data_IF_657054752901
#
_entry.id   IF_657054752901
#
_cell.length_a   1.000
_cell.length_b   1.000
_cell.length_c   1.000
_cell.angle_alpha   90.00
_cell.angle_beta   90.00
_cell.angle_gamma   90.00
#
_symmetry.space_group_name_H-M   'P 1'
#
loop_
_entity.id
_entity.type
_entity.pdbx_description
1 polymer ?
#
# COMPACT_ATOMS: atom_id res chain seq x y z
N UNK A 1 -6.86 -20.92 -38.01
CA UNK A 1 -6.74 -19.47 -37.22
C UNK A 1 -5.37 -19.02 -36.52
N UNK A 2 -5.52 -20.40 -35.43
CA UNK A 2 -4.54 -20.14 -34.79
C UNK A 2 -3.00 -20.31 -35.43
N UNK A 3 -2.98 -21.04 -36.22
CA UNK A 3 -1.82 -21.18 -37.22
C UNK A 3 -1.87 -19.84 -37.94
N UNK A 4 -2.66 -19.12 -38.96
CA UNK A 4 -2.20 -17.92 -39.92
C UNK A 4 -2.10 -16.83 -38.73
N UNK A 5 -2.00 -16.47 -37.21
CA UNK A 5 -1.52 -15.44 -36.80
C UNK A 5 -0.28 -15.43 -36.11
N UNK A 6 0.37 -16.48 -35.85
CA UNK A 6 2.16 -16.96 -35.82
C UNK A 6 2.45 -16.81 -37.05
N UNK A 7 2.09 -16.98 -38.42
CA UNK A 7 2.75 -16.92 -39.60
C UNK A 7 2.71 -15.27 -39.65
N UNK A 8 1.87 -14.49 -39.54
CA UNK A 8 1.87 -12.96 -39.61
C UNK A 8 2.55 -12.44 -38.64
N UNK A 9 3.01 -12.78 -37.83
CA UNK A 9 3.72 -12.45 -36.29
C UNK A 9 3.60 -11.44 -35.26
N UNK A 10 1.41 -12.02 -35.11
CA UNK A 10 1.12 -11.15 -34.60
C UNK A 10 1.75 -11.09 -32.91
N UNK A 11 1.89 -12.35 -32.50
CA UNK A 11 2.14 -12.38 -31.20
C UNK A 11 3.66 -11.68 -31.01
N UNK A 12 4.59 -11.28 -31.78
CA UNK A 12 5.78 -10.54 -31.93
C UNK A 12 4.87 -9.39 -31.74
N UNK A 13 4.15 -8.74 -31.87
CA UNK A 13 3.16 -7.13 -32.11
C UNK A 13 3.01 -7.27 -30.90
N UNK A 14 1.97 -8.17 -30.75
CA UNK A 14 1.54 -8.39 -28.65
C UNK A 14 2.57 -8.02 -27.59
N UNK A 15 3.56 -8.97 -28.36
CA UNK A 15 4.61 -8.57 -27.38
C UNK A 15 5.33 -6.94 -27.25
N UNK A 16 5.92 -6.68 -28.44
CA UNK A 16 6.09 -5.44 -28.60
C UNK A 16 4.97 -3.99 -27.83
N UNK A 17 3.71 -4.48 -28.17
CA UNK A 17 3.32 -3.68 -27.25
C UNK A 17 2.80 -3.81 -25.80
N UNK A 18 3.05 -5.24 -25.64
CA UNK A 18 2.86 -5.02 -23.80
C UNK A 18 4.00 -4.59 -23.25
N UNK A 19 4.66 -4.48 -24.32
CA UNK A 19 6.59 -3.88 -23.27
C UNK A 19 5.53 -2.22 -23.11
N UNK A 20 4.56 -1.73 -24.08
CA UNK A 20 4.78 -0.25 -23.65
C UNK A 20 3.59 0.01 -22.70
N UNK A 21 3.25 -1.01 -21.77
CA UNK A 21 1.77 -1.09 -20.81
C UNK A 21 2.66 -1.07 -19.49
N UNK A 22 2.30 -0.26 -18.66
CA UNK A 22 2.92 -0.38 -16.97
C UNK A 22 2.35 -1.32 -16.47
N UNK A 23 0.81 -1.42 -16.40
CA UNK A 23 0.26 -2.44 -15.63
C UNK A 23 0.46 -3.71 -15.95
N UNK A 24 0.95 -5.02 -15.36
CA UNK A 24 1.13 -6.42 -15.26
C UNK A 24 0.04 -6.74 -15.95
N UNK A 25 -1.35 -5.95 -15.60
CA UNK A 25 -2.88 -7.12 -15.81
C UNK A 25 -3.18 -6.30 -17.83
N UNK A 26 -2.72 -5.09 -17.77
CA UNK A 26 -2.54 -4.60 -19.53
C UNK A 26 -1.80 -5.57 -20.15
N UNK A 27 -0.84 -5.85 -19.67
CA UNK A 27 0.13 -6.77 -20.43
C UNK A 27 -0.41 -8.02 -20.83
N UNK A 28 -0.74 -8.36 -20.02
CA UNK A 28 -1.36 -9.55 -19.83
C UNK A 28 -2.93 -10.02 -20.71
N UNK A 29 -3.59 -8.63 -21.05
CA UNK A 29 -4.76 -8.37 -21.51
C UNK A 29 -4.62 -8.41 -23.11
N UNK A 30 -3.30 -7.23 -23.43
CA UNK A 30 -2.71 -7.17 -24.62
C UNK A 30 -2.33 -8.52 -25.11
N UNK A 31 -1.49 -9.20 -24.40
CA UNK A 31 -1.30 -10.86 -25.08
C UNK A 31 -2.68 -11.69 -25.55
N UNK A 32 -3.66 -11.22 -24.99
CA UNK A 32 -5.32 -11.90 -25.36
C UNK A 32 -5.69 -11.24 -26.64
N UNK A 33 -5.29 -9.77 -26.66
CA UNK A 33 -5.49 -9.71 -28.30
C UNK A 33 -6.07 -10.31 -29.58
N UNK A 34 -7.10 -10.24 -29.78
CA UNK A 34 -7.50 -11.01 -31.38
C UNK A 34 -7.93 -10.34 -32.42
N UNK A 35 -7.80 -10.46 -33.74
CA UNK A 35 -8.38 -10.07 -34.65
C UNK A 35 -9.54 -9.94 -35.26
N UNK A 36 -10.40 -8.47 -35.18
CA UNK A 36 -11.69 -8.96 -35.32
C UNK A 36 -12.21 -9.03 -36.99
N UNK A 37 -13.07 -9.07 -37.19
CA UNK A 37 -13.53 -9.29 -38.86
C UNK A 37 -14.93 -8.76 -38.72
N UNK A 38 -15.32 -7.78 -37.93
CA UNK A 38 -16.80 -7.11 -37.92
C UNK A 38 -16.03 -5.37 -38.32
N UNK A 39 -16.26 -5.01 -38.98
CA UNK A 39 -15.67 -3.50 -39.79
C UNK A 39 -16.09 -2.15 -38.81
N UNK A 40 -17.37 -2.27 -38.21
CA UNK A 40 -17.69 -1.39 -36.88
C UNK A 40 -16.97 -1.25 -35.94
N UNK A 41 -16.73 -2.48 -35.32
CA UNK A 41 -15.50 -2.83 -34.04
C UNK A 41 -14.16 -2.27 -34.41
N UNK A 42 -13.83 -2.70 -35.55
CA UNK A 42 -12.36 -2.32 -36.47
C UNK A 42 -12.08 -0.96 -36.45
N UNK A 43 -13.30 -0.59 -36.86
CA UNK A 43 -13.47 1.08 -37.31
C UNK A 43 -13.15 2.05 -35.89
N UNK A 44 -13.82 1.63 -34.84
CA UNK A 44 -14.07 2.16 -33.35
C UNK A 44 -12.64 2.00 -32.75
N UNK A 45 -12.20 0.52 -32.99
CA UNK A 45 -10.76 0.24 -31.93
C UNK A 45 -9.90 1.44 -33.03
N UNK A 46 -9.87 1.42 -34.11
CA UNK A 46 -8.69 2.33 -34.69
C UNK A 46 -8.79 3.43 -33.99
N UNK A 47 -10.53 4.15 -34.34
CA UNK A 47 -11.01 5.33 -33.70
C UNK A 47 -9.79 6.31 -32.40
N UNK A 48 -10.32 5.18 -31.65
CA UNK A 48 -9.86 4.82 -30.34
C UNK A 48 -8.70 5.35 -30.15
N UNK A 49 -7.72 4.60 -30.82
CA UNK A 49 -6.22 4.23 -30.89
C UNK A 49 -6.11 5.81 -31.53
N UNK A 50 -6.26 6.60 -32.74
CA UNK A 50 -5.61 7.47 -32.95
C UNK A 50 -6.32 8.86 -31.86
N UNK A 51 -7.25 8.65 -31.39
CA UNK A 51 -7.29 9.93 -30.81
C UNK A 51 -6.52 9.80 -29.40
N UNK A 52 -6.69 8.55 -29.22
CA UNK A 52 -5.15 8.74 -27.95
C UNK A 52 -4.04 8.83 -28.33
N UNK A 53 -3.68 8.79 -29.61
CA UNK A 53 -2.52 9.08 -30.09
C UNK A 53 -2.22 10.91 -30.49
N UNK A 54 -3.32 11.34 -30.63
CA UNK A 54 -3.86 13.05 -30.82
C UNK A 54 -4.02 13.39 -29.28
N UNK A 55 -4.50 12.72 -28.74
CA UNK A 55 -4.39 13.23 -27.39
C UNK A 55 -2.89 13.48 -26.62
N UNK A 56 -2.51 12.80 -26.82
CA UNK A 56 -1.03 12.28 -26.28
C UNK A 56 0.19 13.61 -27.42
N UNK A 57 -0.24 13.91 -28.43
CA UNK A 57 0.43 14.65 -29.11
C UNK A 57 0.87 16.08 -28.89
N UNK A 58 -0.71 16.17 -28.59
CA UNK A 58 -1.08 17.36 -28.04
C UNK A 58 -0.72 17.73 -26.70
N UNK A 59 -0.96 16.83 -25.53
CA UNK A 59 -1.44 17.12 -23.95
C UNK A 59 -0.35 16.80 -23.52
N UNK A 60 0.67 15.84 -24.18
CA UNK A 60 1.26 14.55 -23.82
C UNK A 60 0.76 13.03 -23.23
N UNK A 61 1.44 12.40 -22.99
CA UNK A 61 0.53 10.72 -22.46
C UNK A 61 0.04 11.26 -20.89
N UNK A 62 -0.62 10.28 -20.66
CA UNK A 62 -1.17 10.42 -19.41
C UNK A 62 0.00 9.50 -18.56
N UNK A 63 0.23 10.01 -17.16
CA UNK A 63 0.96 8.77 -16.30
C UNK A 63 -0.09 7.39 -15.95
N UNK A 64 0.32 6.25 -16.22
CA UNK A 64 0.17 5.00 -15.97
C UNK A 64 0.59 4.59 -14.65
N UNK A 65 0.25 4.05 -13.95
CA UNK A 65 1.00 3.31 -12.93
C UNK A 65 1.25 1.63 -12.72
N UNK A 66 2.07 0.86 -12.53
CA UNK A 66 1.72 -0.69 -12.39
C UNK A 66 0.57 -0.71 -10.77
N UNK A 67 -0.18 -0.56 -11.29
CA UNK A 67 -1.65 -0.81 -10.44
C UNK A 67 -2.36 -2.44 -10.38
N UNK A 68 -2.15 -3.03 -8.91
CA UNK A 68 -2.56 -4.49 -8.85
C UNK A 68 -4.21 -4.59 -8.88
N UNK A 69 -4.92 -5.60 -8.82
CA UNK A 69 -6.18 -6.19 -8.97
C UNK A 69 -6.86 -5.34 -7.77
N UNK A 70 -7.29 -4.42 -7.29
CA UNK A 70 -7.77 -4.28 -6.59
C UNK A 70 -9.41 -4.77 -6.34
N UNK A 71 -9.93 -5.23 -7.33
CA UNK A 71 -11.33 -5.47 -7.28
C UNK A 71 -11.88 -6.64 -6.27
N UNK A 72 -10.98 -7.50 -5.92
CA UNK A 72 -11.16 -8.66 -5.15
C UNK A 72 -11.09 -8.17 -3.57
N UNK A 73 -10.20 -7.14 -3.24
CA UNK A 73 -9.98 -6.72 -2.18
C UNK A 73 -11.51 -5.71 -1.87
N UNK A 74 -11.98 -4.95 -3.25
CA UNK A 74 -12.84 -3.59 -2.95
C UNK A 74 -14.38 -4.71 -2.65
N UNK A 75 -14.43 -5.50 -3.22
CA UNK A 75 -15.60 -6.96 -2.99
C UNK A 75 -15.94 -7.28 -1.61
N UNK A 76 -14.29 -7.64 -1.43
CA UNK A 76 -14.78 -8.27 0.15
C UNK A 76 -14.57 -7.00 1.20
N UNK A 77 -14.62 -6.12 1.20
CA UNK A 77 -14.41 -5.20 2.23
C UNK A 77 -16.11 -4.72 1.97
N UNK A 78 -16.79 -4.80 0.64
CA UNK A 78 -18.06 -4.31 0.65
C UNK A 78 -18.77 -5.17 0.87
N UNK A 79 -18.25 -6.52 1.34
CA UNK A 79 -19.00 -7.66 1.99
C UNK A 79 -18.60 -7.77 3.80
N UNK A 80 -18.25 -6.33 3.91
CA UNK A 80 -17.83 -6.05 5.61
C UNK A 80 -16.68 -6.67 6.40
N UNK A 81 -15.63 -7.28 5.37
CA UNK A 81 -14.12 -7.91 5.70
C UNK A 81 -13.05 -6.02 5.98
N UNK A 82 -12.35 -6.76 6.72
CA UNK A 82 -11.51 -5.47 6.96
C UNK A 82 -10.60 -6.21 5.98
N UNK A 83 -9.69 -4.96 5.11
CA UNK A 83 -8.67 -5.04 4.47
C UNK A 83 -7.40 -5.19 5.20
N UNK A 84 -6.04 -5.56 4.35
CA UNK A 84 -4.79 -5.15 5.21
C UNK A 84 -4.09 -4.36 4.48
N UNK A 85 -3.27 -3.67 5.45
CA UNK A 85 -2.38 -2.11 5.27
C UNK A 85 -2.22 -2.66 3.62
N UNK A 86 -1.73 -3.23 2.69
CA UNK A 86 -0.51 -3.83 1.49
C UNK A 86 -2.28 -3.32 1.09
N UNK A 87 -3.45 -4.04 0.98
CA UNK A 87 -4.33 -3.93 0.00
C UNK A 87 -5.28 -2.53 0.44
N UNK A 88 -5.13 -1.72 1.21
CA UNK A 88 -5.17 -0.69 1.34
C UNK A 88 -4.53 0.26 0.56
N UNK A 89 -3.03 0.00 0.84
CA UNK A 89 -2.09 1.11 0.05
C UNK A 89 -2.37 0.86 -1.67
N UNK A 90 -2.59 -0.39 -1.79
CA UNK A 90 -3.01 -0.91 -3.71
C UNK A 90 -3.90 -0.04 -3.82
N UNK A 91 -5.38 0.15 -2.98
CA UNK A 91 -6.37 0.86 -3.25
C UNK A 91 -5.43 2.39 -3.03
N UNK A 92 -5.19 2.71 -2.72
CA UNK A 92 -5.12 4.03 -2.35
C UNK A 92 -3.86 4.97 -3.63
N UNK A 93 -3.30 3.83 -4.08
CA UNK A 93 -2.17 4.01 -5.49
C UNK A 93 -2.75 4.50 -6.49
N UNK A 94 -4.29 3.27 -6.55
CA UNK A 94 -5.27 2.98 -7.76
C UNK A 94 -6.43 4.30 -7.62
N UNK A 95 -6.60 4.62 -6.62
CA UNK A 95 -7.18 5.96 -6.63
C UNK A 95 -6.48 7.43 -6.70
N UNK A 96 -5.29 7.44 -6.80
CA UNK A 96 -4.40 8.39 -7.25
C UNK A 96 -4.60 8.54 -8.74
N UNK A 97 -3.74 7.14 -9.01
CA UNK A 97 -3.98 7.47 -10.49
C UNK A 97 -5.47 7.90 -11.12
N UNK A 98 -6.67 7.33 -10.71
CA UNK A 98 -8.08 7.83 -11.27
C UNK A 98 -7.70 9.17 -11.45
N UNK A 99 -7.52 9.65 -9.77
CA UNK A 99 -7.48 11.46 -9.95
C UNK A 99 -6.58 11.87 -10.60
N UNK A 100 -5.33 11.43 -10.85
CA UNK A 100 -4.16 12.11 -12.01
C UNK A 100 -4.62 11.67 -13.35
N UNK A 101 -5.24 10.85 -13.46
CA UNK A 101 -6.35 11.12 -14.99
C UNK A 101 -7.17 12.02 -14.99
N UNK A 102 -8.34 12.13 -14.39
CA UNK A 102 -9.21 13.49 -14.47
C UNK A 102 -8.51 14.32 -14.13
N UNK A 103 -7.49 14.72 -13.39
CA UNK A 103 -6.72 15.91 -13.44
C UNK A 103 -5.49 16.65 -14.95
N UNK A 104 -5.65 15.45 -15.72
CA UNK A 104 -5.08 15.43 -17.16
C UNK A 104 -6.07 15.46 -17.98
N UNK A 105 -6.94 14.98 -17.49
CA UNK A 105 -8.07 15.26 -18.79
C UNK A 105 -8.53 16.31 -18.83
N UNK A 106 -8.79 17.25 -17.50
CA UNK A 106 -9.38 18.45 -17.91
C UNK A 106 -8.72 19.67 -18.40
N UNK A 107 -7.35 19.09 -18.46
CA UNK A 107 -6.34 19.91 -19.10
C UNK A 107 -6.43 19.81 -20.73
N UNK A 108 -6.98 18.94 -21.62
CA UNK A 108 -7.47 18.72 -22.83
C UNK A 108 -8.84 19.05 -23.07
N UNK A 109 -8.81 20.61 -22.58
CA UNK A 109 -9.92 21.13 -22.67
C UNK A 109 -10.15 22.02 -24.22
N UNK A 110 -11.85 21.78 -24.74
CA UNK A 110 -11.72 21.99 -26.12
C UNK A 110 -11.93 20.38 -27.26
N UNK A 111 -11.18 19.15 -26.87
CA UNK A 111 -11.58 18.40 -27.50
C UNK A 111 -12.32 17.19 -27.26
N UNK A 112 -13.21 16.92 -28.20
CA UNK A 112 -13.82 15.58 -27.65
C UNK A 112 -13.35 14.49 -28.50
N UNK A 113 -13.23 13.62 -28.24
CA UNK A 113 -12.62 12.06 -28.64
C UNK A 113 -13.76 10.92 -28.49
N UNK A 114 -13.56 9.90 -29.07
CA UNK A 114 -14.09 8.88 -28.84
C UNK A 114 -13.71 8.11 -27.46
N UNK A 115 -12.35 9.32 -26.87
CA UNK A 115 -12.04 8.44 -25.42
C UNK A 115 -12.78 9.37 -24.73
N UNK A 116 -13.54 10.26 -24.80
CA UNK A 116 -13.79 11.21 -23.88
C UNK A 116 -15.13 10.36 -22.79
N UNK A 117 -16.33 9.70 -22.71
CA UNK A 117 -16.77 9.08 -22.37
C UNK A 117 -16.16 8.07 -20.93
N UNK A 118 -15.02 7.49 -21.13
CA UNK A 118 -13.72 6.67 -20.62
C UNK A 118 -13.61 7.64 -19.25
N UNK A 119 -13.51 9.53 -19.44
CA UNK A 119 -12.81 10.06 -18.64
C UNK A 119 -13.65 10.42 -18.00
N UNK A 120 -15.15 10.79 -18.34
CA UNK A 120 -16.40 11.18 -17.67
C UNK A 120 -16.78 10.37 -16.75
N UNK A 121 -16.27 8.78 -17.43
CA UNK A 121 -17.22 7.83 -16.16
C UNK A 121 -16.07 7.62 -15.12
N UNK A 122 -15.31 8.56 -15.02
CA UNK A 122 -14.03 8.34 -13.64
C UNK A 122 -14.75 8.84 -12.35
N UNK A 123 -14.67 7.86 -11.43
CA UNK A 123 -15.59 8.66 -10.21
C UNK A 123 -14.27 9.04 -9.07
N UNK A 124 -13.59 10.39 -9.15
CA UNK A 124 -12.97 10.68 -8.30
C UNK A 124 -13.28 10.53 -6.77
N UNK A 125 -12.67 9.86 -6.35
CA UNK A 125 -12.94 10.16 -4.20
C UNK A 125 -11.40 10.77 -3.68
N UNK A 126 -11.13 11.71 -3.72
CA UNK A 126 -10.08 12.15 -3.30
C UNK A 126 -9.77 12.24 -1.32
N UNK A 127 -11.26 12.30 -0.70
CA UNK A 127 -11.48 11.91 0.33
C UNK A 127 -10.92 10.53 0.57
N UNK A 128 -11.49 9.52 0.19
CA UNK A 128 -10.74 8.34 0.68
C UNK A 128 -9.27 8.30 0.11
N UNK A 129 -8.58 8.50 -1.19
CA UNK A 129 -7.72 8.58 -1.78
C UNK A 129 -6.38 9.11 -0.68
N UNK A 130 -6.81 10.24 0.06
CA UNK A 130 -6.10 11.14 1.09
C UNK A 130 -6.38 10.53 2.44
N UNK A 131 -6.76 9.99 2.48
CA UNK A 131 -7.45 9.06 4.52
C UNK A 131 -6.46 8.11 3.94
N UNK A 132 -6.27 6.84 3.25
CA UNK A 132 -5.29 6.01 2.91
C UNK A 132 -4.07 6.22 2.93
N UNK A 133 -3.77 7.14 1.34
CA UNK A 133 -2.78 7.47 1.32
C UNK A 133 -1.61 8.76 2.65
N UNK A 134 -2.56 9.32 3.62
CA UNK A 134 -2.02 9.83 4.52
C UNK A 134 -1.80 8.69 6.12
N UNK A 135 -2.30 7.86 5.87
CA UNK A 135 -2.65 7.31 7.05
C UNK A 135 -1.51 6.15 6.96
N UNK A 136 -1.07 5.19 5.65
CA UNK A 136 -0.21 4.45 5.82
C UNK A 136 1.19 4.50 5.37
N UNK A 137 2.03 4.38 6.39
CA UNK A 137 3.62 4.61 6.12
C UNK A 137 3.96 3.43 5.33
N UNK A 138 3.81 2.30 5.60
CA UNK A 138 4.34 1.22 5.38
C UNK A 138 3.20 -0.20 5.36
N UNK A 139 3.29 -1.55 4.52
CA UNK A 139 2.61 -2.55 4.51
C UNK A 139 2.52 -3.23 5.91
N UNK A 140 3.22 -2.39 7.10
CA UNK A 140 3.02 -2.82 8.61
C UNK A 140 3.11 -2.15 9.58
N UNK A 141 2.89 -0.49 9.04
CA UNK A 141 3.10 0.54 9.73
C UNK A 141 1.61 1.83 9.43
N UNK A 142 1.11 1.96 10.53
CA UNK A 142 0.11 3.15 10.25
C UNK A 142 0.97 4.48 10.57
N UNK A 143 0.89 5.76 9.84
CA UNK A 143 1.28 6.88 10.59
C UNK A 143 0.51 7.51 11.77
N UNK A 144 1.30 8.47 12.56
CA UNK A 144 0.89 8.73 14.17
C UNK A 144 -0.24 9.66 13.49
N UNK A 145 -0.06 10.47 12.25
CA UNK A 145 -1.84 11.09 12.11
C UNK A 145 -2.67 10.44 11.67
N UNK A 146 -2.47 9.08 11.61
CA UNK A 146 -3.54 8.54 11.00
C UNK A 146 -4.84 8.86 11.77
N UNK A 147 -4.78 8.59 13.42
CA UNK A 147 -5.77 9.53 14.43
C UNK A 147 -5.15 9.84 15.43
N UNK A 148 -5.81 11.60 15.67
CA UNK A 148 -5.56 12.07 16.87
C UNK A 148 -5.29 11.20 18.40
N UNK A 149 -5.90 10.45 18.24
CA UNK A 149 -6.07 9.04 19.80
C UNK A 149 -4.67 8.00 19.11
N UNK A 150 -4.71 7.36 18.21
CA UNK A 150 -3.07 6.73 17.69
C UNK A 150 -1.86 7.31 18.36
N UNK A 151 -2.17 8.90 17.92
CA UNK A 151 -0.72 10.15 18.35
C UNK A 151 -0.66 9.78 19.75
N UNK A 152 -1.69 10.08 20.41
CA UNK A 152 -1.03 10.41 21.88
C UNK A 152 -1.23 9.06 22.34
N UNK A 153 -1.47 7.88 22.14
CA UNK A 153 -1.28 6.94 22.61
C UNK A 153 0.12 6.10 22.06
N UNK A 154 0.62 7.01 21.30
CA UNK A 154 2.22 6.45 20.67
C UNK A 154 3.26 7.36 21.95
N UNK A 155 2.79 8.63 21.90
CA UNK A 155 3.74 9.73 22.65
C UNK A 155 3.51 9.19 23.83
N UNK A 156 2.16 8.73 24.90
CA UNK A 156 2.23 8.34 26.05
C UNK A 156 3.11 7.19 26.31
N UNK A 157 3.15 5.56 25.43
CA UNK A 157 4.31 4.62 25.25
C UNK A 157 5.89 5.23 25.72
N UNK A 158 5.94 6.07 24.58
CA UNK A 158 7.07 6.77 24.25
C UNK A 158 7.85 7.63 25.46
N UNK A 159 6.86 8.45 26.40
CA UNK A 159 7.30 8.90 27.30
C UNK A 159 7.50 7.98 28.55
N UNK A 160 6.59 6.96 29.10
CA UNK A 160 6.67 6.00 29.85
C UNK A 160 8.14 5.20 29.48
N UNK A 161 8.50 4.84 28.58
CA UNK A 161 9.53 3.62 28.10
C UNK A 161 10.43 4.65 28.17
N UNK A 162 10.68 5.91 28.15
CA UNK A 162 11.81 6.99 28.40
C UNK A 162 11.92 6.45 30.24
N UNK A 163 10.71 7.14 30.58
CA UNK A 163 10.95 7.14 32.34
C UNK A 163 11.83 5.87 33.13
N UNK A 164 11.22 4.43 32.38
CA UNK A 164 11.38 3.48 32.83
C UNK A 164 12.99 2.72 32.32
N UNK A 165 13.19 3.12 31.23
CA UNK A 165 15.10 3.58 31.06
C UNK A 165 16.01 4.69 31.84
N UNK A 166 15.13 5.35 31.65
CA UNK A 166 16.19 6.59 33.23
C UNK A 166 16.27 5.55 34.48
N UNK A 167 15.30 4.92 34.88
CA UNK A 167 15.21 4.55 36.27
C UNK A 167 15.88 3.32 36.33
N UNK A 168 15.97 2.41 35.27
CA UNK A 168 17.06 0.95 34.72
C UNK A 168 18.46 1.56 34.81
N UNK A 169 18.26 2.67 33.94
CA UNK A 169 20.04 3.65 33.74
C UNK A 169 20.70 3.61 34.63
N UNK A 170 19.69 4.12 35.87
CA UNK A 170 20.57 4.58 37.44
C UNK A 170 20.40 3.81 38.06
N UNK A 171 20.06 2.27 38.31
CA UNK A 171 19.70 1.20 39.05
C UNK A 171 21.60 0.23 38.22
N UNK A 172 21.33 0.47 37.10
CA UNK A 172 22.80 -0.78 36.05
C UNK A 172 24.20 0.24 36.62
N UNK A 173 23.78 1.48 36.96
CA UNK A 173 25.11 2.10 36.99
C UNK A 173 25.77 2.78 38.51
N UNK A 174 24.65 1.91 39.34
CA UNK A 174 24.95 1.80 40.76
C UNK A 174 26.02 1.12 41.17
N UNK A 175 27.34 1.01 41.75
CA UNK A 175 28.29 0.37 41.92
C UNK A 175 27.59 -0.62 42.98
N UNK A 176 26.86 -0.99 43.97
CA UNK A 176 26.21 -1.77 44.61
C UNK A 176 25.40 -2.71 43.89
N UNK A 177 25.23 -2.30 42.13
CA UNK A 177 24.39 -3.46 41.79
C UNK A 177 24.82 -3.77 40.47
N UNK A 178 26.32 -3.06 39.98
CA UNK A 178 27.32 -3.90 38.75
C UNK A 178 27.41 -4.88 38.99
N UNK A 179 27.66 -5.25 40.18
CA UNK A 179 29.03 -6.69 40.88
C UNK A 179 27.53 -8.20 40.63
N UNK A 180 26.19 -7.81 40.66
CA UNK A 180 25.16 -8.43 40.19
C UNK A 180 24.43 -8.88 38.89
N UNK A 181 25.23 -7.94 37.86
CA UNK A 181 24.95 -7.81 36.51
C UNK A 181 25.21 -8.81 35.32
N UNK A 182 25.13 -9.38 34.62
CA UNK A 182 25.64 -9.77 33.81
C UNK A 182 26.18 -8.62 32.66
N UNK A 183 25.86 -8.19 32.14
CA UNK A 183 25.85 -6.89 31.23
C UNK A 183 25.49 -5.38 32.13
N UNK A 184 26.28 -4.53 32.08
CA UNK A 184 25.20 -3.10 32.55
C UNK A 184 24.94 -2.69 31.33
N UNK A 185 23.79 -2.96 30.92
CA UNK A 185 22.41 -2.52 30.02
C UNK A 185 20.85 -3.12 30.33
N UNK A 186 20.18 -1.91 29.74
CA UNK A 186 18.98 -2.41 29.66
C UNK A 186 18.58 -3.06 28.43
N UNK A 187 17.62 -4.23 28.48
CA UNK A 187 17.39 -4.87 27.25
C UNK A 187 15.69 -4.85 27.26
N UNK A 188 15.06 -5.32 26.33
CA UNK A 188 13.88 -5.89 26.24
C UNK A 188 13.28 -7.29 26.35
N UNK A 189 12.42 -8.10 27.12
CA UNK A 189 11.81 -9.66 26.75
C UNK A 189 10.48 -9.54 27.13
N UNK A 190 9.53 -9.88 26.06
CA UNK A 190 8.30 -9.60 26.18
C UNK A 190 8.02 -8.57 26.22
N UNK A 191 8.17 -7.43 25.49
CA UNK A 191 8.19 -6.06 25.21
C UNK A 191 8.14 -5.49 26.81
N UNK A 192 8.74 -6.47 27.79
CA UNK A 192 9.36 -5.67 29.01
C UNK A 192 10.57 -4.87 28.94
N UNK A 193 10.52 -3.73 30.14
CA UNK A 193 12.13 -3.48 30.17
C UNK A 193 12.75 -4.40 31.18
N UNK A 194 13.97 -4.96 31.32
CA UNK A 194 14.11 -6.17 32.10
C UNK A 194 15.86 -5.56 32.37
N UNK A 195 16.79 -6.05 33.01
CA UNK A 195 18.40 -6.42 33.21
C UNK A 195 18.75 -7.62 33.55
N UNK A 196 19.70 -7.87 32.93
CA UNK A 196 20.57 -9.12 32.92
C UNK A 196 21.52 -9.34 34.15
N UNK A 197 20.65 -10.03 35.09
CA UNK A 197 21.49 -10.38 36.07
C UNK A 197 22.29 -11.72 36.29
N UNK A 198 22.74 -12.14 36.89
CA UNK A 198 23.67 -13.39 36.60
C UNK A 198 23.37 -14.71 37.69
N UNK A 199 23.07 -15.28 37.41
CA UNK A 199 21.44 -16.40 37.98
C UNK A 199 22.09 -16.69 39.66
N UNK A 200 23.71 -16.56 39.84
CA UNK A 200 24.01 -16.62 41.43
C UNK A 200 23.30 -15.68 42.38
N UNK A 201 23.22 -14.40 42.01
CA UNK A 201 22.54 -12.94 42.10
C UNK A 201 21.25 -12.72 42.23
N UNK A 202 20.38 -14.16 41.74
CA UNK A 202 18.93 -13.89 41.69
C UNK A 202 18.24 -12.84 42.74
N UNK A 203 18.69 -13.30 43.87
CA UNK A 203 17.92 -12.85 45.23
C UNK A 203 18.53 -11.32 45.84
N UNK A 204 19.49 -10.67 45.04
CA UNK A 204 20.19 -9.51 44.94
C UNK A 204 19.36 -8.16 44.18
N UNK A 205 18.78 -8.43 43.30
CA UNK A 205 17.60 -7.65 42.74
C UNK A 205 16.48 -8.32 42.91
N UNK A 206 15.37 -7.32 43.61
CA UNK A 206 14.26 -7.86 44.24
C UNK A 206 13.62 -7.12 42.70
N UNK A 207 12.45 -7.96 42.01
CA UNK A 207 11.99 -8.49 40.86
C UNK A 207 11.48 -9.32 39.95
N UNK A 208 10.97 -9.50 38.83
CA UNK A 208 10.32 -10.63 38.34
C UNK A 208 11.47 -10.81 37.17
N UNK A 209 11.37 -12.93 36.89
CA UNK A 209 12.33 -13.12 36.09
C UNK A 209 11.17 -13.41 35.24
N UNK A 210 12.09 -12.75 33.97
CA UNK A 210 10.66 -12.83 32.66
C UNK A 210 11.26 -14.15 31.64
N UNK A 211 13.00 -14.33 31.64
CA UNK A 211 13.58 -15.12 30.44
C UNK A 211 14.82 -15.97 31.04
N UNK A 212 15.31 -16.43 30.46
CA UNK A 212 16.58 -17.04 31.44
C UNK A 212 17.86 -17.53 29.87
N UNK A 213 18.56 -17.00 30.27
CA UNK A 213 19.66 -17.63 28.59
C UNK A 213 19.76 -18.90 28.75
N UNK A 214 20.23 -18.55 27.37
CA UNK A 214 19.81 -20.38 26.77
C UNK A 214 21.03 -21.40 27.69
N UNK A 215 22.08 -20.81 28.33
CA UNK A 215 23.20 -21.42 29.26
C UNK A 215 22.44 -21.86 30.48
N UNK A 216 21.62 -20.57 31.51
CA UNK A 216 20.64 -20.74 32.70
C UNK A 216 21.73 -19.61 33.13
N UNK A 217 23.18 -18.88 32.64
CA UNK A 217 23.70 -18.37 33.60
C UNK A 217 23.46 -16.82 33.37
N UNK A 218 22.26 -16.19 32.83
CA UNK A 218 21.84 -15.17 32.82
C UNK A 218 20.23 -15.24 33.24
N UNK A 219 19.55 -14.69 33.86
CA UNK A 219 17.88 -14.35 34.29
C UNK A 219 17.68 -12.46 33.99
N UNK A 220 16.91 -12.40 32.92
CA UNK A 220 16.51 -11.00 32.30
C UNK A 220 15.37 -11.15 33.75
N UNK A 221 16.08 -10.10 34.43
CA UNK A 221 14.68 -9.48 35.88
C UNK A 221 14.15 -8.40 35.36
N UNK A 222 12.96 -8.06 35.50
CA UNK A 222 12.27 -6.85 35.80
C UNK A 222 12.37 -6.40 37.17
N UNK A 223 12.89 -5.52 37.15
CA UNK A 223 12.97 -4.57 38.86
C UNK A 223 11.72 -4.22 39.32
N UNK A 224 11.23 -4.57 41.00
CA UNK A 224 10.26 -3.92 40.94
C UNK A 224 9.98 -3.08 40.90
N UNK A 225 10.57 -1.73 40.90
CA UNK A 225 10.91 -0.45 40.71
C UNK A 225 10.33 -0.14 39.43
N UNK A 226 10.14 -0.78 38.44
CA UNK A 226 9.63 -0.45 36.67
C UNK A 226 8.21 -1.61 36.62
N UNK A 227 7.98 -2.37 37.49
CA UNK A 227 6.94 -3.20 37.20
C UNK A 227 5.56 -2.62 36.84
N UNK A 228 5.21 -1.63 37.41
CA UNK A 228 3.71 -0.94 37.10
C UNK A 228 3.94 -0.02 35.81
N UNK A 229 5.04 0.59 35.79
CA UNK A 229 5.31 1.07 34.51
C UNK A 229 4.84 0.56 33.36
N UNK A 230 6.05 -0.60 33.48
CA UNK A 230 5.76 -1.42 32.30
C UNK A 230 4.77 -2.46 31.94
N UNK A 231 3.51 -2.43 32.93
CA UNK A 231 2.31 -2.91 33.10
C UNK A 231 1.54 -2.13 32.59
N UNK A 232 1.51 -0.74 32.30
CA UNK A 232 1.11 0.03 31.90
C UNK A 232 1.41 0.40 30.56
N UNK A 233 2.80 0.37 30.13
CA UNK A 233 3.07 0.19 28.63
C UNK A 233 2.65 -0.67 28.06
N UNK A 234 2.14 -1.88 28.75
CA UNK A 234 1.61 -3.15 27.94
C UNK A 234 0.21 -2.69 27.83
N UNK A 235 -0.18 -1.87 28.77
CA UNK A 235 -1.97 -1.76 28.45
C UNK A 235 -2.10 -0.61 27.00
N UNK A 236 -1.11 0.42 27.42
CA UNK A 236 -1.30 1.54 26.26
C UNK A 236 -1.13 0.34 24.73
N UNK A 237 0.04 -0.43 24.53
CA UNK A 237 0.44 -1.60 23.59
C UNK A 237 -0.86 -2.16 23.05
N UNK A 238 -1.37 -2.46 23.75
CA UNK A 238 -2.81 -3.17 23.85
C UNK A 238 -4.32 -2.08 23.11
N UNK A 239 -4.01 -0.71 23.81
CA UNK A 239 -4.81 0.11 23.45
C UNK A 239 -4.78 0.37 21.96
N UNK A 240 -3.00 0.97 21.48
CA UNK A 240 -2.54 1.27 20.47
C UNK A 240 -3.22 -0.17 19.35
N UNK A 241 -2.93 -1.15 19.36
CA UNK A 241 -3.69 -2.18 18.64
C UNK A 241 -4.89 -2.24 18.16
N UNK A 242 -6.09 -1.80 19.28
CA UNK A 242 -7.06 -1.90 19.19
C UNK A 242 -7.37 -0.58 18.50
N UNK A 243 -6.57 0.74 18.41
CA UNK A 243 -7.02 1.73 17.42
C UNK A 243 -6.58 1.65 15.98
N UNK A 244 -5.36 1.16 16.04
CA UNK A 244 -5.07 0.29 14.69
C UNK A 244 -6.10 -0.36 14.05
N UNK A 245 -6.35 -1.84 14.68
CA UNK A 245 -7.85 -2.41 13.97
C UNK A 245 -8.97 -1.14 14.40
N UNK A 246 -9.22 -0.29 14.41
CA UNK A 246 -10.80 0.50 14.36
C UNK A 246 -10.27 1.59 13.01
N UNK A 247 -9.06 1.79 13.04
CA UNK A 247 -8.46 2.91 11.67
C UNK A 247 -9.43 2.07 10.72
N UNK A 248 -8.07 0.56 10.71
CA UNK A 248 -8.26 -0.15 9.24
C UNK A 248 -9.60 -0.79 8.91
N UNK A 249 -10.28 -1.09 9.98
CA UNK A 249 -11.88 -1.29 9.90
C UNK A 249 -12.48 -0.05 9.14
N UNK A 250 -12.85 1.25 9.48
CA UNK A 250 -13.21 2.16 9.13
C UNK A 250 -12.76 2.55 7.68
N UNK A 251 -11.62 2.34 6.93
CA UNK A 251 -11.02 2.28 6.10
C UNK A 251 -11.40 1.63 5.26
N UNK A 252 -11.78 0.13 5.12
CA UNK A 252 -12.01 -1.01 4.88
C UNK A 252 -13.84 -0.94 4.34
N UNK A 253 -14.40 -0.17 5.51
CA UNK A 253 -15.95 0.19 5.38
C UNK A 253 -15.98 1.29 4.04
N UNK A 254 -14.91 2.35 4.49
CA UNK A 254 -15.36 2.95 3.45
C UNK A 254 -15.01 3.04 2.03
N UNK A 255 -13.87 1.91 1.76
CA UNK A 255 -14.10 1.42 0.71
C UNK A 255 -14.73 0.57 0.33
N UNK A 256 -15.36 -0.16 0.66
CA UNK A 256 -16.90 -1.19 0.97
C UNK A 256 -17.99 0.00 0.22
N UNK A 257 -17.88 0.82 0.90
CA UNK A 257 -19.18 1.74 0.41
C UNK A 257 -18.53 2.53 -1.25
N UNK A 258 -17.71 2.45 -1.31
CA UNK A 258 -17.55 2.93 -3.18
C UNK A 258 -16.57 1.83 -3.62
N UNK A 259 -16.84 0.74 -3.67
CA UNK A 259 -16.84 -0.44 -4.37
C UNK A 259 -16.92 -0.67 -5.64
N UNK A 260 -17.97 -0.71 -5.89
CA UNK A 260 -18.74 -0.46 -7.39
C UNK A 260 -18.58 0.59 -8.32
N UNK A 261 -18.32 1.97 -7.96
CA UNK A 261 -17.50 2.89 -8.80
C UNK A 261 -16.32 2.56 -9.16
N UNK A 262 -15.46 1.97 -8.31
CA UNK A 262 -14.08 1.88 -7.90
C UNK A 262 -13.42 0.63 -9.06
N UNK A 263 -14.33 -0.30 -8.99
CA UNK A 263 -14.19 -1.55 -9.67
C UNK A 263 -14.81 -0.93 -11.06
N UNK A 264 -15.50 -0.29 -11.88
CA UNK A 264 -15.81 0.00 -13.22
C UNK A 264 -14.49 1.10 -12.95
N UNK A 265 -14.23 2.40 -12.40
CA UNK A 265 -12.82 2.69 -12.70
C UNK A 265 -11.91 1.86 -13.28
N UNK A 266 -11.41 1.17 -12.53
CA UNK A 266 -10.67 -0.36 -12.78
C UNK A 266 -10.43 -0.66 -14.47
N UNK A 267 -11.65 -1.24 -14.64
CA UNK A 267 -12.05 -1.18 -16.08
C UNK A 267 -11.26 -0.36 -17.01
N UNK A 268 -11.99 0.96 -16.50
CA UNK A 268 -11.97 1.72 -17.55
C UNK A 268 -10.02 2.63 -17.67
N UNK A 269 -9.64 2.33 -16.30
CA UNK A 269 -8.27 2.67 -16.35
C UNK A 269 -7.45 1.39 -17.35
N UNK A 270 -7.33 0.35 -16.93
CA UNK A 270 -7.08 -1.21 -17.53
C UNK A 270 -7.37 -0.22 -19.54
N UNK A 271 -8.63 -0.01 -19.75
CA UNK A 271 -8.83 0.15 -21.30
C UNK A 271 -8.00 1.34 -21.69
N UNK A 272 -8.44 2.33 -20.94
CA UNK A 272 -7.24 3.63 -21.40
C UNK A 272 -5.97 3.62 -22.00
N UNK A 273 -5.56 2.50 -20.80
CA UNK A 273 -4.04 2.30 -20.85
C UNK A 273 -3.86 1.42 -21.63
N UNK A 274 -4.39 0.58 -22.02
CA UNK A 274 -4.01 -0.36 -23.78
C UNK A 274 -4.30 0.80 -24.91
N UNK A 275 -4.95 1.90 -24.76
CA UNK A 275 -5.19 2.20 -26.02
C UNK A 275 -4.03 3.33 -26.31
N UNK A 276 -3.61 4.38 -24.72
CA UNK A 276 -2.56 4.59 -24.96
C UNK A 276 -1.06 4.13 -25.10
N UNK A 277 -1.04 3.01 -24.71
CA UNK A 277 0.03 1.67 -24.85
C UNK A 277 -0.05 1.78 -26.96
N UNK A 278 -1.10 1.82 -27.15
CA UNK A 278 -0.83 1.41 -28.92
C UNK A 278 -0.67 2.60 -29.66
N UNK A 279 -1.59 3.54 -28.92
CA UNK A 279 -0.88 4.80 -29.40
C UNK A 279 0.79 5.08 -29.63
N UNK A 280 1.36 5.00 -28.58
CA UNK A 280 2.77 5.04 -28.31
C UNK A 280 3.32 4.19 -28.88
N UNK A 281 3.39 3.14 -29.14
CA UNK A 281 3.47 2.05 -30.00
C UNK A 281 3.78 2.59 -31.48
N UNK A 282 2.79 2.70 -31.97
CA UNK A 282 2.27 3.57 -33.11
C UNK A 282 3.22 4.97 -33.47
N UNK A 283 2.87 5.47 -32.50
CA UNK A 283 4.59 6.78 -32.82
C UNK A 283 5.89 6.45 -32.76
N UNK A 284 6.56 5.41 -32.57
CA UNK A 284 7.54 4.40 -32.70
C UNK A 284 8.12 3.57 -33.43
N UNK A 285 6.89 3.45 -34.06
CA UNK A 285 6.83 2.61 -35.00
C UNK A 285 6.66 3.68 -36.51
N UNK A 286 6.37 4.24 -36.12
CA UNK A 286 5.81 5.94 -37.33
C UNK A 286 4.76 5.06 -38.25
N UNK A 287 4.08 4.68 -37.59
CA UNK A 287 2.82 4.25 -38.26
C UNK A 287 1.60 5.25 -38.75
N UNK A 288 0.96 5.16 -39.60
CA UNK A 288 -0.20 5.77 -40.18
C UNK A 288 -1.44 5.28 -39.94
N UNK A 289 -2.92 5.96 -39.51
CA UNK A 289 -3.88 5.43 -39.26
C UNK A 289 -4.47 4.70 -40.61
N UNK A 290 -4.72 3.38 -40.81
CA UNK A 290 -5.25 2.88 -42.12
C UNK A 290 -6.13 3.27 -42.31
N UNK A 291 -6.52 3.46 -43.49
CA UNK A 291 -7.92 3.49 -43.95
C UNK A 291 -8.98 2.41 -44.33
N UNK A 292 -9.85 2.35 -44.00
CA UNK A 292 -11.15 0.83 -44.09
C UNK A 292 -11.94 1.16 -44.60
#
# INVERSE_FOLDING_TARGET
MKKDYKKLELDKILDLLSQNAYCDVCRERIKKIKPSFDIDTVRTEIAKTDDAFTLSSKFGTPKFYNIKDICFGAKRAQQGSSLSLRELMDIGMFLREVSGLDDWYSQCSGIQTSLTEYFEQLSVNKHLENMITNAIISEEELADSASPQLAAIRRSIQRKSLAVRERLDKLIKSQSTQKYLQESLVTMRDGRFVVPVKTEYKSEISGLVHDTSATGATLFIEPMAVVEANNEIRVLQIEEQKEIERIIKEMSELVGSFAEPMINDYEIVLTLEIYFAKANLGAKMKAVTPVI
#
